data_IF_216264245940
#
_entry.id   IF_216264245940
#
_cell.length_a   1.000
_cell.length_b   1.000
_cell.length_c   1.000
_cell.angle_alpha   90.00
_cell.angle_beta   90.00
_cell.angle_gamma   90.00
#
_symmetry.space_group_name_H-M   'P 1'
#
loop_
_entity.id
_entity.type
_entity.pdbx_description
1 polymer ?
#
# COMPACT_ATOMS: atom_id res chain seq x y z
N UNK A 1 -19.28 22.64 -1.88
CA UNK A 1 -18.55 21.43 -1.26
C UNK A 1 -17.49 21.38 -0.67
N UNK A 2 -17.81 21.13 0.39
CA UNK A 2 -16.10 20.74 1.66
C UNK A 2 -15.87 19.38 0.48
N UNK A 3 -14.36 19.35 -0.05
CA UNK A 3 -13.98 18.41 -0.29
C UNK A 3 -13.12 17.37 0.82
N UNK A 4 -13.81 16.29 0.78
CA UNK A 4 -12.70 15.19 1.95
C UNK A 4 -11.80 14.14 0.94
N UNK A 5 -10.65 14.37 1.18
CA UNK A 5 -9.49 13.67 0.64
C UNK A 5 -9.43 11.78 1.30
N UNK A 6 -9.12 12.03 1.99
CA UNK A 6 -8.73 11.10 3.20
C UNK A 6 -10.08 10.49 4.57
N UNK A 7 -10.30 9.34 4.93
CA UNK A 7 -10.74 9.08 6.02
C UNK A 7 -10.78 10.12 7.03
N UNK A 8 -9.67 11.07 7.21
CA UNK A 8 -9.21 11.58 8.70
C UNK A 8 -10.84 12.50 9.03
N UNK A 9 -11.33 12.13 10.30
CA UNK A 9 -12.45 12.82 10.36
C UNK A 9 -12.45 14.20 10.89
N UNK A 10 -10.89 14.58 11.09
CA UNK A 10 -10.59 15.82 11.83
C UNK A 10 -10.74 16.75 10.80
N UNK A 11 -10.85 16.38 9.23
CA UNK A 11 -10.51 17.40 7.90
C UNK A 11 -12.23 16.97 7.47
N UNK A 12 -13.35 17.13 8.11
CA UNK A 12 -14.64 16.38 7.77
C UNK A 12 -15.09 18.07 8.33
N UNK A 13 -16.14 18.56 7.85
CA UNK A 13 -16.64 19.80 8.13
C UNK A 13 -18.16 19.34 8.86
N UNK A 14 -18.32 20.26 9.84
CA UNK A 14 -19.26 19.46 10.91
C UNK A 14 -20.95 20.04 10.27
N UNK A 15 -20.99 20.85 9.17
CA UNK A 15 -22.11 20.91 9.05
C UNK A 15 -21.79 21.29 7.16
N UNK A 16 -23.18 21.06 6.56
CA UNK A 16 -22.86 21.22 4.69
C UNK A 16 -22.33 20.45 3.92
N UNK A 17 -22.43 20.45 2.50
CA UNK A 17 -22.53 19.34 1.58
C UNK A 17 -21.12 19.06 1.29
N UNK A 18 -20.86 17.48 1.28
CA UNK A 18 -19.74 16.94 1.45
C UNK A 18 -19.42 16.58 -0.11
N UNK A 19 -17.98 16.64 -0.92
CA UNK A 19 -17.99 16.05 -1.98
C UNK A 19 -16.40 14.93 -1.48
N UNK A 20 -16.91 13.85 -0.93
CA UNK A 20 -15.27 12.39 -0.80
C UNK A 20 -14.82 11.96 -2.34
N UNK A 21 -13.08 12.45 -2.30
CA UNK A 21 -12.30 12.27 -3.12
C UNK A 21 -12.59 10.58 -4.06
N UNK A 22 -13.33 10.01 -2.67
CA UNK A 22 -13.24 8.12 -3.34
C UNK A 22 -13.52 7.75 -2.19
N UNK A 23 -14.36 6.28 -2.49
CA UNK A 23 -15.00 5.54 -1.37
C UNK A 23 -13.89 5.16 -0.74
N UNK A 24 -12.67 5.52 -0.30
CA UNK A 24 -11.55 5.23 0.43
C UNK A 24 -11.31 6.27 2.08
N UNK A 25 -12.65 7.35 1.37
CA UNK A 25 -12.75 8.06 2.76
C UNK A 25 -13.82 7.84 3.33
N UNK A 26 -14.95 6.76 3.39
CA UNK A 26 -15.69 6.13 3.69
C UNK A 26 -15.59 5.10 4.28
N UNK A 27 -14.97 4.81 5.20
CA UNK A 27 -14.22 3.83 5.49
C UNK A 27 -15.90 2.52 6.25
N UNK A 28 -16.02 2.04 5.69
CA UNK A 28 -17.05 0.60 6.28
C UNK A 28 -17.28 0.22 7.88
N UNK A 29 -15.99 0.42 8.69
CA UNK A 29 -16.09 0.40 10.01
C UNK A 29 -16.37 1.23 10.88
N UNK A 30 -17.20 2.83 10.03
CA UNK A 30 -16.67 3.94 10.39
C UNK A 30 -18.75 4.52 9.46
N UNK A 31 -18.99 3.52 9.06
CA UNK A 31 -20.64 3.84 8.27
C UNK A 31 -21.01 4.89 9.09
N UNK A 32 -21.39 4.41 10.73
CA UNK A 32 -22.34 5.25 11.61
C UNK A 32 -21.73 6.81 11.49
N UNK A 33 -20.73 7.25 11.13
CA UNK A 33 -20.04 8.64 11.41
C UNK A 33 -20.11 9.14 9.92
N UNK A 34 -20.29 8.53 8.60
CA UNK A 34 -20.07 9.49 7.53
C UNK A 34 -21.73 9.08 6.63
N UNK A 35 -22.80 7.91 7.23
CA UNK A 35 -24.09 7.75 6.59
C UNK A 35 -25.02 9.08 6.78
N UNK A 36 -24.85 9.67 8.16
CA UNK A 36 -25.72 10.58 8.42
C UNK A 36 -25.28 11.79 7.56
N UNK A 37 -23.95 11.97 7.07
CA UNK A 37 -23.37 12.90 6.15
C UNK A 37 -23.73 12.69 4.50
N UNK A 38 -24.78 13.49 4.42
CA UNK A 38 -25.51 12.84 3.40
C UNK A 38 -24.31 13.63 1.97
N UNK A 39 -23.05 12.82 1.55
CA UNK A 39 -22.31 13.31 0.74
C UNK A 39 -22.01 12.59 -0.36
N UNK A 40 -21.33 13.20 -1.56
CA UNK A 40 -21.13 12.46 -2.99
C UNK A 40 -19.84 12.47 -2.84
N UNK A 41 -19.27 10.92 -3.82
CA UNK A 41 -18.20 10.21 -3.79
C UNK A 41 -18.02 10.52 -5.53
N UNK A 42 -16.62 10.77 -5.97
CA UNK A 42 -16.16 10.98 -7.19
C UNK A 42 -15.87 9.49 -7.78
N UNK A 43 -16.25 9.54 -8.70
CA UNK A 43 -15.82 7.97 -9.20
C UNK A 43 -13.90 8.39 -9.29
N UNK A 44 -14.16 6.44 -8.92
CA UNK A 44 -12.77 6.48 -9.31
C UNK A 44 -11.83 6.00 -10.56
N UNK A 45 -11.36 7.10 -10.83
CA UNK A 45 -10.70 7.11 -12.34
C UNK A 45 -10.34 5.86 -13.50
N UNK A 46 -9.59 4.68 -12.30
CA UNK A 46 -9.05 3.39 -12.68
C UNK A 46 -9.94 2.51 -12.67
N UNK A 47 -11.36 2.60 -12.01
CA UNK A 47 -12.40 1.59 -12.35
C UNK A 47 -13.03 1.42 -14.22
N UNK A 48 -12.75 2.43 -14.87
CA UNK A 48 -12.25 2.41 -15.86
C UNK A 48 -10.72 1.64 -16.51
N UNK A 49 -10.56 0.40 -17.07
CA UNK A 49 -9.90 -0.53 -17.55
C UNK A 49 -9.10 0.01 -18.58
N UNK A 50 -9.95 0.42 -19.78
CA UNK A 50 -9.18 0.72 -20.90
C UNK A 50 -8.37 1.72 -20.79
N UNK A 51 -8.65 2.95 -19.54
CA UNK A 51 -7.94 3.95 -18.94
C UNK A 51 -6.74 3.56 -18.40
N UNK A 52 -7.28 2.47 -17.23
CA UNK A 52 -6.01 2.31 -16.96
C UNK A 52 -4.92 0.95 -17.34
N UNK A 53 -4.85 0.38 -18.31
CA UNK A 53 -4.63 0.06 -19.61
C UNK A 53 -3.59 1.01 -19.97
N UNK A 54 -3.95 2.01 -20.79
CA UNK A 54 -3.47 3.06 -21.31
C UNK A 54 -2.23 3.93 -20.58
N UNK A 55 -3.11 4.48 -19.44
CA UNK A 55 -1.97 5.15 -18.22
C UNK A 55 -0.69 4.11 -17.92
N UNK A 56 -1.17 2.51 -17.68
CA UNK A 56 -0.11 1.59 -17.46
C UNK A 56 1.14 1.93 -18.29
N UNK A 57 1.13 1.52 -19.84
CA UNK A 57 2.06 2.16 -20.66
C UNK A 57 2.71 3.20 -20.70
N UNK A 58 1.53 4.21 -20.24
CA UNK A 58 2.69 5.92 -19.76
C UNK A 58 3.44 6.11 -18.84
N UNK A 59 2.35 5.55 -17.58
CA UNK A 59 3.64 5.41 -16.49
C UNK A 59 4.94 4.43 -16.44
N UNK A 60 5.06 3.72 -17.43
CA UNK A 60 6.14 2.84 -17.88
C UNK A 60 7.71 3.63 -18.43
N UNK A 61 6.96 4.59 -19.32
CA UNK A 61 7.49 5.59 -19.58
C UNK A 61 8.29 6.84 -19.03
N UNK A 62 7.34 7.07 -18.40
CA UNK A 62 7.67 7.86 -17.22
C UNK A 62 8.81 7.67 -16.08
N UNK A 63 8.65 6.57 -15.63
CA UNK A 63 9.36 5.84 -15.00
C UNK A 63 10.77 5.22 -15.39
N UNK A 64 10.98 5.00 -16.77
CA UNK A 64 11.94 4.82 -17.49
C UNK A 64 12.79 6.49 -17.77
N UNK A 65 12.22 7.19 -17.90
CA UNK A 65 12.70 8.70 -18.00
C UNK A 65 13.11 9.02 -16.56
N UNK A 66 12.76 8.84 -15.69
CA UNK A 66 13.11 9.11 -13.84
C UNK A 66 13.86 7.94 -13.50
N UNK A 67 14.03 7.09 -13.72
CA UNK A 67 15.16 5.94 -13.27
C UNK A 67 16.55 6.53 -14.09
N UNK A 68 16.90 6.86 -15.20
CA UNK A 68 18.02 7.59 -15.69
C UNK A 68 18.72 8.43 -15.03
N UNK A 69 17.79 9.53 -14.79
CA UNK A 69 17.95 10.77 -13.66
C UNK A 69 18.67 10.00 -12.21
N UNK A 70 17.10 8.88 -11.71
CA UNK A 70 17.99 8.87 -10.42
C UNK A 70 19.26 8.21 -10.41
N UNK A 71 19.49 7.05 -11.55
CA UNK A 71 20.30 6.52 -11.78
C UNK A 71 22.07 7.50 -11.67
N UNK A 72 22.11 8.39 -12.20
CA UNK A 72 23.03 9.33 -12.11
C UNK A 72 23.44 9.99 -10.79
N UNK A 73 22.08 10.60 -9.90
CA UNK A 73 21.92 11.06 -8.80
C UNK A 73 22.26 9.64 -7.75
N UNK A 74 21.99 8.78 -7.89
CA UNK A 74 22.56 7.83 -7.11
C UNK A 74 24.02 7.18 -7.37
N UNK A 75 24.56 7.49 -8.35
CA UNK A 75 25.83 7.39 -8.75
C UNK A 75 26.60 8.38 -8.23
N UNK A 76 26.45 9.41 -8.08
CA UNK A 76 26.81 10.14 -7.56
C UNK A 76 27.06 10.52 -6.11
N UNK A 77 26.00 10.20 -5.70
CA UNK A 77 25.91 10.11 -4.03
C UNK A 77 26.96 9.17 -3.20
N UNK A 78 26.65 7.49 -3.88
CA UNK A 78 27.65 6.65 -3.78
C UNK A 78 28.73 6.76 -3.85
N UNK A 79 29.15 7.17 -4.94
CA UNK A 79 30.40 6.92 -5.77
C UNK A 79 30.88 6.17 -6.54
N UNK A 80 30.05 5.34 -7.32
CA UNK A 80 29.71 4.43 -7.98
C UNK A 80 29.62 4.51 -9.71
N UNK A 81 29.48 3.69 -10.31
CA UNK A 81 29.34 4.67 -11.93
C UNK A 81 28.72 2.65 -12.43
N UNK A 82 27.34 2.92 -11.90
CA UNK A 82 26.90 1.34 -12.32
C UNK A 82 26.06 2.06 -13.21
N UNK A 83 25.66 1.11 -14.47
CA UNK A 83 24.65 1.49 -15.45
C UNK A 83 23.11 0.95 -14.97
N UNK A 84 22.51 1.49 -16.02
CA UNK A 84 20.79 1.59 -15.74
C UNK A 84 20.36 0.23 -15.06
N UNK A 85 21.00 -0.71 -16.25
CA UNK A 85 20.56 -2.00 -15.52
C UNK A 85 20.25 -2.38 -14.30
N UNK A 86 21.35 -1.90 -13.47
CA UNK A 86 22.02 -2.24 -11.79
C UNK A 86 20.92 -1.54 -11.68
N UNK A 87 20.37 -0.44 -11.55
CA UNK A 87 19.56 0.61 -10.83
C UNK A 87 18.04 0.48 -11.58
N UNK A 88 17.49 -0.40 -12.28
CA UNK A 88 16.86 -1.09 -12.60
C UNK A 88 16.40 -2.18 -11.82
N UNK A 89 17.24 -2.91 -11.42
CA UNK A 89 17.18 -4.33 -10.66
C UNK A 89 16.77 -3.61 -9.39
N UNK A 90 17.50 -2.48 -8.28
CA UNK A 90 17.48 -2.08 -7.60
C UNK A 90 16.13 -1.54 -6.97
N UNK A 91 16.30 -0.26 -8.12
CA UNK A 91 15.30 1.06 -7.69
C UNK A 91 13.67 0.61 -8.34
N UNK A 92 13.74 -0.07 -9.10
CA UNK A 92 13.04 -0.24 -10.65
C UNK A 92 11.55 -0.75 -9.89
N UNK A 93 11.67 -2.33 -8.76
CA UNK A 93 10.45 -2.38 -8.49
C UNK A 93 9.75 -1.06 -7.53
N UNK A 94 10.24 -0.26 -6.45
CA UNK A 94 9.87 0.91 -5.76
C UNK A 94 9.75 1.76 -6.53
N UNK A 95 10.24 2.98 -8.08
CA UNK A 95 10.03 3.36 -8.68
C UNK A 95 8.39 3.33 -9.69
N UNK A 96 8.51 2.70 -9.86
CA UNK A 96 6.82 1.55 -10.75
C UNK A 96 6.35 1.94 -9.29
N UNK A 97 5.87 1.39 -7.94
CA UNK A 97 5.23 1.91 -6.86
C UNK A 97 4.83 3.68 -6.65
N UNK A 98 6.02 4.01 -7.02
CA UNK A 98 6.21 5.94 -6.53
C UNK A 98 5.22 6.58 -7.82
N UNK A 99 6.20 6.43 -9.01
CA UNK A 99 4.99 7.13 -9.98
C UNK A 99 3.71 6.38 -10.16
N UNK A 100 3.22 5.33 -10.04
CA UNK A 100 1.99 4.89 -10.32
C UNK A 100 1.28 5.41 -9.20
N UNK A 101 1.50 5.33 -7.83
CA UNK A 101 1.07 6.20 -6.72
C UNK A 101 0.72 7.66 -6.83
N UNK A 102 1.87 8.51 -6.84
CA UNK A 102 1.62 9.79 -6.86
C UNK A 102 1.04 10.37 -8.37
N UNK A 103 0.98 9.63 -9.45
CA UNK A 103 0.29 9.84 -10.88
C UNK A 103 -1.60 9.52 -10.08
N UNK A 104 -1.76 8.42 -9.90
CA UNK A 104 -3.55 8.33 -9.22
C UNK A 104 -3.50 9.49 -8.26
N UNK A 105 -2.78 10.01 -7.23
CA UNK A 105 -3.47 10.68 -6.63
C UNK A 105 -3.46 12.35 -7.46
N UNK A 106 -2.58 12.71 -8.28
CA UNK A 106 -2.69 13.20 -9.06
C UNK A 106 -3.71 13.50 -10.21
N UNK A 107 -4.19 12.46 -10.94
CA UNK A 107 -4.99 12.20 -11.75
C UNK A 107 -6.60 12.41 -10.83
N UNK A 108 -6.56 11.88 -9.46
CA UNK A 108 -7.75 12.14 -8.80
C UNK A 108 -8.11 13.49 -8.11
N UNK A 109 -7.31 14.08 -8.58
CA UNK A 109 -7.79 15.81 -7.30
C UNK A 109 -7.65 16.45 -8.52
N UNK A 110 -6.13 17.00 -9.41
CA UNK A 110 -6.41 17.68 -10.94
C UNK A 110 -7.17 17.46 -11.71
N UNK A 111 -7.33 15.89 -12.66
CA UNK A 111 -7.18 16.09 -13.67
C UNK A 111 -9.36 15.22 -13.66
N UNK A 112 -9.62 14.73 -12.62
CA UNK A 112 -10.86 13.89 -12.45
C UNK A 112 -11.87 15.15 -11.53
N UNK A 113 -10.97 16.15 -10.81
CA UNK A 113 -12.13 16.48 -9.89
C UNK A 113 -12.86 17.73 -10.41
N UNK A 114 -13.77 18.00 -10.45
CA UNK A 114 -15.21 18.95 -10.84
C UNK A 114 -14.86 20.22 -9.98
N UNK A 115 -13.67 20.80 -10.11
CA UNK A 115 -13.76 21.82 -8.94
C UNK A 115 -14.24 22.77 -8.97
N UNK A 116 -15.74 23.06 -10.09
CA UNK A 116 -16.53 24.44 -9.94
C UNK A 116 -17.15 24.12 -8.71
N UNK A 117 -17.79 22.77 -8.46
CA UNK A 117 -18.50 22.07 -7.33
C UNK A 117 -17.80 22.43 -6.28
N UNK A 118 -16.49 22.48 -5.73
CA UNK A 118 -16.10 22.80 -3.97
C UNK A 118 -15.39 24.22 -4.16
N UNK A 119 -15.61 24.13 -2.85
CA UNK A 119 -15.51 25.71 -2.30
C UNK A 119 -13.91 25.53 -1.24
N UNK A 120 -14.01 24.74 -0.36
CA UNK A 120 -13.13 24.22 0.31
C UNK A 120 -12.28 23.46 0.17
N UNK A 121 -11.13 22.66 0.84
CA UNK A 121 -10.99 21.58 1.38
C UNK A 121 -9.99 21.80 2.93
N UNK A 122 -10.32 20.87 3.57
CA UNK A 122 -9.37 21.35 5.25
C UNK A 122 -7.89 20.66 4.95
N UNK A 123 -6.63 20.89 5.33
CA UNK A 123 -5.46 20.77 5.23
C UNK A 123 -4.63 20.32 6.66
N UNK A 124 -4.10 19.54 7.04
CA UNK A 124 -3.58 19.50 8.14
C UNK A 124 -2.34 19.82 8.39
N UNK A 125 -1.96 20.54 9.27
CA UNK A 125 -0.53 21.52 9.49
C UNK A 125 0.40 20.12 10.09
N UNK A 126 1.04 20.05 9.06
CA UNK A 126 1.73 18.35 8.91
C UNK A 126 3.24 19.22 8.98
N UNK A 127 4.26 18.30 9.95
CA UNK A 127 5.73 18.54 9.94
C UNK A 127 6.05 17.59 8.32
N UNK A 128 7.07 18.54 7.62
CA UNK A 128 7.40 17.66 6.05
C UNK A 128 8.27 16.43 6.18
N UNK A 129 8.99 16.52 7.49
CA UNK A 129 10.11 15.58 7.47
C UNK A 129 9.44 13.82 8.14
N UNK A 130 7.91 14.23 8.50
CA UNK A 130 7.57 12.96 8.92
C UNK A 130 7.11 12.46 7.77
N UNK A 131 6.93 12.74 6.51
CA UNK A 131 6.22 12.25 5.35
C UNK A 131 6.99 11.65 4.40
N UNK A 132 8.68 11.47 4.94
CA UNK A 132 9.33 11.04 4.34
C UNK A 132 9.72 9.60 4.47
N UNK A 133 9.43 8.79 3.54
CA UNK A 133 9.81 6.98 4.32
C UNK A 133 11.43 6.59 4.29
N UNK A 134 11.73 6.57 5.18
CA UNK A 134 13.20 5.86 5.58
C UNK A 134 13.57 4.73 4.97
N UNK A 135 12.62 4.64 4.08
CA UNK A 135 13.49 3.10 2.68
C UNK A 135 12.15 2.68 2.02
N UNK A 136 12.25 1.59 0.85
CA UNK A 136 11.22 1.21 0.62
C UNK A 136 9.84 0.47 1.09
N UNK A 137 10.43 -0.42 1.98
CA UNK A 137 9.49 -1.62 2.89
C UNK A 137 8.29 -0.23 3.77
N UNK A 138 8.50 1.12 4.20
CA UNK A 138 7.87 2.22 5.26
C UNK A 138 7.20 2.76 3.98
N UNK A 139 7.89 3.16 3.26
CA UNK A 139 6.90 3.67 1.61
C UNK A 139 6.29 3.19 1.38
N UNK A 140 5.67 1.71 1.23
CA UNK A 140 4.86 1.01 0.97
C UNK A 140 3.48 0.62 2.01
N UNK A 141 3.93 1.45 3.29
CA UNK A 141 2.92 1.62 4.17
C UNK A 141 2.27 2.76 4.16
N UNK A 142 3.36 3.73 3.53
CA UNK A 142 2.87 5.39 3.90
C UNK A 142 1.70 5.32 2.46
N UNK A 143 2.03 4.76 1.37
CA UNK A 143 0.89 4.74 0.00
C UNK A 143 -0.51 4.25 0.66
N UNK A 144 -0.40 3.45 1.60
CA UNK A 144 -2.02 3.13 2.04
C UNK A 144 -1.83 3.86 3.40
N UNK A 145 -1.90 4.74 3.90
CA UNK A 145 -1.60 5.47 4.86
C UNK A 145 -2.30 6.96 4.68
N UNK A 146 -3.61 7.20 5.55
CA UNK A 146 -4.31 8.13 5.34
C UNK A 146 -3.94 9.58 5.55
N UNK A 147 -3.20 9.81 6.55
CA UNK A 147 -2.32 10.97 6.82
C UNK A 147 -1.17 10.97 5.26
N UNK A 148 -0.70 10.25 5.33
CA UNK A 148 0.18 10.62 3.85
C UNK A 148 -0.29 10.69 2.96
N UNK A 149 -1.31 10.03 2.11
CA UNK A 149 -2.47 10.33 1.47
C UNK A 149 -2.73 11.99 1.19
N UNK A 150 -3.63 12.18 3.11
CA UNK A 150 -4.26 13.54 2.90
C UNK A 150 -2.85 14.29 2.64
N UNK A 151 -1.88 14.49 2.91
CA UNK A 151 -0.71 15.46 3.01
C UNK A 151 -0.53 15.71 1.35
N UNK A 152 -0.22 14.43 0.53
CA UNK A 152 -0.01 14.24 -0.75
C UNK A 152 -1.04 14.86 -1.89
N UNK A 153 -2.33 14.84 -1.23
CA UNK A 153 -3.61 15.07 -1.82
C UNK A 153 -3.40 16.63 -1.54
N UNK A 154 -3.39 17.04 -0.53
CA UNK A 154 -3.03 18.93 0.47
C UNK A 154 -2.39 19.48 -0.81
N UNK A 155 -0.68 18.88 -1.24
CA UNK A 155 0.05 19.48 -1.40
C UNK A 155 -0.64 19.53 -3.36
N UNK A 156 -0.72 18.97 -3.63
CA UNK A 156 -1.35 18.55 -5.38
C UNK A 156 -2.87 19.19 -5.90
N UNK A 157 -3.26 19.80 -4.39
CA UNK A 157 -4.24 20.79 -4.81
C UNK A 157 -4.43 22.10 -4.45
N UNK A 158 -2.95 22.44 -3.37
CA UNK A 158 -2.47 23.76 -3.42
C UNK A 158 -1.56 24.37 -4.52
N UNK A 159 -0.86 23.40 -4.94
CA UNK A 159 -0.21 23.67 -6.24
C UNK A 159 -1.03 23.55 -7.97
N UNK A 160 -2.19 23.04 -7.63
CA UNK A 160 -2.58 22.58 -9.63
C UNK A 160 -4.00 23.02 -9.46
N UNK A 161 -4.72 22.98 -8.47
CA UNK A 161 -6.20 23.47 -8.25
C UNK A 161 -6.28 25.32 -8.08
N UNK A 162 -7.40 25.78 -8.46
CA UNK A 162 -7.65 27.05 -8.14
C UNK A 162 -8.83 27.04 -6.46
N UNK A 163 -8.45 25.67 -5.79
CA UNK A 163 -9.29 25.19 -4.72
C UNK A 163 -8.99 26.05 -3.04
N UNK A 164 -9.75 26.70 -2.59
CA UNK A 164 -8.94 27.20 -1.57
C UNK A 164 -8.66 26.43 0.41
N UNK A 165 -7.67 26.43 0.60
CA UNK A 165 -7.22 25.44 1.41
C UNK A 165 -7.64 26.03 3.19
N UNK A 166 -7.86 25.42 3.92
CA UNK A 166 -8.08 25.89 5.41
C UNK A 166 -7.42 24.65 6.25
N UNK A 167 -6.27 25.38 7.04
CA UNK A 167 -4.74 24.96 7.36
C UNK A 167 -5.74 24.67 8.60
N UNK A 168 -5.58 23.16 9.53
CA UNK A 168 -6.46 23.01 10.72
C UNK A 168 -4.82 22.77 11.54
N UNK A 169 -4.68 22.64 12.80
CA UNK A 169 -3.99 22.04 13.68
C UNK A 169 -4.46 21.15 13.73
N UNK A 170 -3.81 19.49 14.01
CA UNK A 170 -4.32 18.18 14.61
C UNK A 170 -4.15 18.52 15.70
N UNK A 171 -5.68 17.45 16.28
CA UNK A 171 -5.78 17.98 17.79
C UNK A 171 -4.45 16.80 18.32
N UNK A 172 -3.58 16.91 18.79
CA UNK A 172 -2.62 16.79 19.61
C UNK A 172 -1.48 15.85 18.67
N UNK A 173 -0.26 14.75 18.90
CA UNK A 173 0.86 14.57 18.61
C UNK A 173 0.53 13.77 16.96
N UNK A 174 0.32 14.04 16.15
CA UNK A 174 0.31 13.41 14.59
C UNK A 174 1.37 11.91 14.96
N UNK A 175 0.94 10.87 14.93
CA UNK A 175 1.56 9.77 14.93
C UNK A 175 1.31 9.22 13.65
N UNK A 176 2.36 9.02 12.91
CA UNK A 176 2.22 8.22 11.45
C UNK A 176 2.11 7.12 11.87
N UNK A 177 1.45 6.51 11.10
CA UNK A 177 1.09 5.18 11.18
C UNK A 177 1.90 4.20 11.29
N UNK A 178 2.33 4.19 12.52
CA UNK A 178 3.41 3.26 12.79
C UNK A 178 2.84 2.11 13.75
N UNK A 179 1.16 2.05 13.47
CA UNK A 179 0.24 0.75 13.58
C UNK A 179 0.80 0.08 12.29
N UNK A 180 2.29 -0.79 12.78
CA UNK A 180 2.22 -1.88 11.84
C UNK A 180 0.54 -2.14 11.82
N UNK A 181 0.13 -2.41 10.19
CA UNK A 181 -0.53 -3.43 9.69
C UNK A 181 -0.48 -5.09 10.26
N UNK A 182 -0.58 -5.06 11.69
CA UNK A 182 -0.28 -6.33 12.34
C UNK A 182 -1.59 -7.18 11.79
N UNK A 183 -0.93 -8.05 10.71
CA UNK A 183 -2.00 -9.39 10.36
C UNK A 183 -2.35 -9.70 12.13
N UNK A 184 -3.62 -10.03 11.94
CA UNK A 184 -4.07 -10.96 13.58
C UNK A 184 -3.25 -11.27 13.79
N UNK A 185 -2.37 -11.14 14.14
CA UNK A 185 -1.31 -12.54 14.95
C UNK A 185 -2.39 -13.52 15.94
N UNK A 186 -2.75 -14.11 14.69
CA UNK A 186 -3.77 -15.68 15.34
C UNK A 186 -2.98 -15.92 16.47
N UNK A 187 -4.02 -15.35 17.71
CA UNK A 187 -3.18 -16.03 18.89
C UNK A 187 -3.54 -17.46 18.97
N UNK A 188 -2.92 -18.05 18.59
CA UNK A 188 -2.78 -19.71 18.54
C UNK A 188 -2.10 -19.87 19.58
N UNK A 189 -2.91 -20.32 21.02
CA UNK A 189 -2.28 -21.01 22.08
C UNK A 189 -0.39 -21.67 21.83
N UNK A 190 0.28 -21.31 22.76
CA UNK A 190 1.87 -21.24 22.80
C UNK A 190 2.07 -23.30 22.43
N UNK A 191 0.88 -23.43 23.17
CA UNK A 191 1.06 -25.22 22.45
C UNK A 191 0.51 -25.98 21.58
N UNK A 192 -0.76 -25.02 20.81
CA UNK A 192 -1.05 -25.92 19.82
C UNK A 192 -0.29 -25.41 18.42
N UNK A 193 0.77 -24.17 18.86
CA UNK A 193 1.97 -24.04 17.66
C UNK A 193 2.95 -24.56 17.81
N UNK A 194 3.43 -25.41 18.78
CA UNK A 194 4.54 -26.26 19.00
C UNK A 194 4.61 -27.63 18.89
N UNK A 195 3.05 -27.74 18.75
CA UNK A 195 2.12 -29.59 17.98
C UNK A 195 2.27 -29.52 16.90
N UNK A 196 1.90 -28.14 16.59
CA UNK A 196 1.54 -28.17 14.75
C UNK A 196 3.20 -27.57 13.86
N UNK A 197 4.17 -27.24 14.59
CA UNK A 197 5.58 -27.47 14.28
C UNK A 197 6.29 -28.86 14.56
N UNK A 198 5.76 -29.06 15.42
CA UNK A 198 6.20 -30.76 15.53
C UNK A 198 5.67 -31.76 14.49
N UNK A 199 4.24 -31.11 14.15
CA UNK A 199 4.27 -32.24 12.74
C UNK A 199 4.48 -31.75 11.63
N UNK A 200 4.87 -30.21 11.47
CA UNK A 200 5.46 -29.99 10.59
C UNK A 200 6.61 -30.41 10.30
N UNK A 201 7.63 -30.21 11.06
CA UNK A 201 8.54 -31.06 11.35
C UNK A 201 9.38 -32.59 10.89
N UNK A 202 8.06 -33.15 11.38
CA UNK A 202 7.93 -34.84 11.39
C UNK A 202 7.63 -35.31 9.83
N UNK A 203 6.65 -34.17 9.57
CA UNK A 203 5.87 -34.60 7.96
C UNK A 203 7.21 -34.11 6.73
N UNK A 204 8.30 -32.97 7.04
CA UNK A 204 9.17 -32.95 6.23
C UNK A 204 9.81 -33.93 5.98
N UNK A 205 9.97 -34.71 6.62
CA UNK A 205 10.89 -36.05 6.90
C UNK A 205 10.36 -37.30 5.39
N UNK A 206 9.21 -37.15 5.28
CA UNK A 206 8.44 -37.70 3.84
C UNK A 206 8.75 -37.19 3.10
N UNK A 207 8.84 -35.45 2.60
CA UNK A 207 8.81 -34.94 1.86
C UNK A 207 10.42 -35.15 0.50
N UNK A 208 9.87 -35.40 -0.92
CA UNK A 208 10.87 -35.73 -1.80
C UNK A 208 11.52 -35.01 -2.70
N UNK A 209 12.35 -34.74 -3.05
CA UNK A 209 13.10 -33.56 -4.12
C UNK A 209 12.03 -34.08 -5.02
N UNK A 210 11.40 -32.97 -5.71
CA UNK A 210 10.21 -32.65 -6.71
C UNK A 210 8.97 -32.35 -5.99
N UNK A 211 8.65 -32.61 -4.95
CA UNK A 211 7.34 -32.05 -4.36
C UNK A 211 7.46 -30.54 -4.49
N UNK A 212 6.09 -30.29 -4.98
CA UNK A 212 4.95 -28.60 -5.05
C UNK A 212 5.28 -27.83 -3.61
N UNK A 213 6.00 -27.06 -3.60
CA UNK A 213 6.06 -26.28 -2.02
C UNK A 213 4.83 -25.15 -2.42
N UNK A 214 3.68 -25.48 -1.44
CA UNK A 214 2.66 -24.59 -1.73
C UNK A 214 3.32 -23.45 -0.20
N UNK A 215 3.31 -22.23 -0.69
CA UNK A 215 3.68 -21.17 0.13
C UNK A 215 2.85 -19.68 0.14
N UNK A 216 2.21 -19.23 1.08
CA UNK A 216 1.31 -18.20 1.29
C UNK A 216 0.05 -18.18 0.32
N UNK A 217 -0.47 -19.58 0.20
CA UNK A 217 -2.07 -19.56 -0.56
C UNK A 217 -3.22 -19.10 -0.29
N UNK A 218 -3.34 -18.63 1.10
CA UNK A 218 -3.71 -18.33 1.74
C UNK A 218 -5.40 -18.99 2.02
N UNK A 219 -4.89 -20.45 1.78
CA UNK A 219 -5.50 -21.21 2.09
C UNK A 219 -6.12 -22.11 3.82
N UNK A 220 -7.01 -22.42 4.10
CA UNK A 220 -6.68 -22.52 5.32
C UNK A 220 -6.39 -24.03 5.49
N UNK A 221 -5.18 -24.44 6.38
CA UNK A 221 -4.42 -25.83 6.13
C UNK A 221 -4.90 -26.58 6.27
N UNK A 222 -6.10 -27.18 6.33
CA UNK A 222 -6.51 -28.51 5.82
C UNK A 222 -7.13 -28.30 4.23
N UNK A 223 -7.54 -27.39 3.68
CA UNK A 223 -7.13 -27.36 1.94
C UNK A 223 -5.93 -27.28 1.50
N UNK A 224 -5.12 -26.96 1.61
CA UNK A 224 -3.58 -27.34 2.11
C UNK A 224 -3.28 -28.58 1.96
N UNK A 225 -3.30 -29.43 2.98
CA UNK A 225 -3.16 -30.89 2.96
C UNK A 225 -3.78 -31.69 2.05
N UNK A 226 -5.55 -31.07 1.64
CA UNK A 226 -5.72 -31.42 0.55
C UNK A 226 -5.08 -31.51 -0.65
N UNK A 227 -4.82 -30.56 -1.26
CA UNK A 227 -4.20 -30.29 -2.38
C UNK A 227 -2.84 -30.94 -2.25
N UNK A 228 -1.78 -31.09 -1.19
CA UNK A 228 -0.88 -32.08 -1.23
C UNK A 228 -1.41 -33.74 -1.86
N UNK A 229 -2.39 -33.72 -0.80
CA UNK A 229 -2.39 -35.32 -1.40
C UNK A 229 -3.07 -35.62 -2.83
N UNK A 230 -4.15 -34.69 -3.09
CA UNK A 230 -4.14 -34.53 -4.55
C UNK A 230 -3.28 -34.44 -5.50
N UNK A 231 -2.18 -33.83 -5.68
CA UNK A 231 -0.86 -34.04 -5.87
C UNK A 231 -0.04 -35.22 -5.72
N UNK A 232 -0.49 -36.52 -5.05
CA UNK A 232 0.13 -37.16 -4.53
C UNK A 232 1.63 -36.91 -3.81
N UNK A 233 1.40 -36.43 -3.26
CA UNK A 233 2.76 -35.69 -2.54
C UNK A 233 1.91 -36.00 -0.79
N UNK A 234 3.37 -35.94 0.40
CA UNK A 234 3.11 -35.86 1.48
C UNK A 234 2.40 -34.47 2.18
N UNK A 235 1.56 -34.95 2.79
CA UNK A 235 1.13 -33.65 3.40
C UNK A 235 2.06 -32.74 4.65
N UNK A 236 2.21 -32.22 3.57
CA UNK A 236 3.40 -30.69 4.86
C UNK A 236 3.29 -29.80 4.60
N UNK A 237 3.18 -29.15 6.02
CA UNK A 237 2.89 -27.37 6.38
C UNK A 237 3.99 -26.66 6.52
N UNK A 238 4.78 -26.31 5.13
CA UNK A 238 5.93 -25.32 4.55
C UNK A 238 5.87 -24.35 5.51
N UNK A 239 4.66 -23.51 5.66
CA UNK A 239 4.33 -22.43 6.25
C UNK A 239 4.80 -22.40 7.94
N UNK A 240 4.92 -23.53 8.38
CA UNK A 240 5.18 -23.39 9.51
C UNK A 240 6.57 -24.41 10.02
N UNK A 241 7.69 -23.78 9.28
CA UNK A 241 8.46 -24.98 9.14
C UNK A 241 9.79 -23.77 8.64
N UNK A 242 10.64 -23.53 10.06
CA UNK A 242 11.13 -22.31 10.14
C UNK A 242 12.89 -22.40 9.02
N UNK A 243 12.94 -21.40 8.38
CA UNK A 243 13.81 -21.35 6.96
C UNK A 243 14.40 -22.01 7.00
N UNK A 244 15.26 -22.03 8.64
CA UNK A 244 16.92 -22.16 8.36
C UNK A 244 16.91 -23.52 8.16
N UNK A 245 15.72 -24.30 8.56
CA UNK A 245 15.82 -25.86 8.60
C UNK A 245 15.56 -26.98 7.50
N UNK A 246 15.53 -25.50 6.43
CA UNK A 246 14.86 -26.62 4.76
C UNK A 246 15.67 -26.54 3.75
N UNK A 247 17.19 -26.09 4.19
CA UNK A 247 18.59 -26.52 3.56
C UNK A 247 19.13 -27.56 4.01
N UNK A 248 18.60 -29.02 3.40
CA UNK A 248 19.49 -29.87 3.37
C UNK A 248 20.71 -29.59 2.20
N UNK A 249 21.99 -29.09 2.46
CA UNK A 249 23.12 -29.74 1.68
C UNK A 249 23.19 -30.93 1.46
N UNK A 250 23.14 -31.64 0.62
CA UNK A 250 23.70 -32.35 0.31
C UNK A 250 25.41 -32.68 0.60
N UNK A 251 25.66 -34.19 0.70
CA UNK A 251 27.29 -34.03 1.13
C UNK A 251 27.63 -33.94 -0.46
#
# INVERSE_FOLDING_TARGET
MHLVTTALEETWPDEGPVLFLGEWCRRYSRRHVWEPIAGEVVPYHWDDRDRLEADYHSLQLIQDDVLVDLAQCFNEIHGVDHGIRYWRILLGPWLASFVQALYDRWAMTVVHLDHNRVSETALLDVEPMSLVPSGSSQFHQFICDDMWNHCVFGRLLDEHTPIPSRLIRPAGDIRPCTDSYNFPKTQTSSWKTRVLQGFAHASSLFARNGDAMLMSTSLPWRDELRVQRTLGQAPVLWTRIQRQQLVRVPP
#
